data_IF_664380324042
#
_entry.id   IF_664380324042
#
_cell.length_a   1.000
_cell.length_b   1.000
_cell.length_c   1.000
_cell.angle_alpha   90.00
_cell.angle_beta   90.00
_cell.angle_gamma   90.00
#
_symmetry.space_group_name_H-M   'P 1'
#
loop_
_entity.id
_entity.type
_entity.pdbx_description
1 polymer ?
#
# COMPACT_ATOMS: atom_id res chain seq x y z
N UNK A 1 -38.14 11.82 -0.33
CA UNK A 1 -38.56 10.74 -1.53
C UNK A 1 -38.00 9.30 -1.77
N UNK A 2 -39.28 7.97 -1.28
CA UNK A 2 -38.75 6.71 -1.51
C UNK A 2 -39.06 6.14 -2.61
N UNK A 3 -37.93 5.93 -3.42
CA UNK A 3 -38.24 5.00 -3.95
C UNK A 3 -38.25 3.61 -4.42
N UNK A 4 -39.16 2.78 -4.74
CA UNK A 4 -40.20 2.02 -4.36
C UNK A 4 -39.37 1.12 -5.97
N UNK A 5 -39.37 -0.01 -5.96
CA UNK A 5 -38.98 -1.41 -6.68
C UNK A 5 -39.91 -2.55 -6.42
N UNK A 6 -39.75 -3.75 -7.69
CA UNK A 6 -40.40 -4.83 -6.98
C UNK A 6 -39.18 -6.05 -7.58
N UNK A 7 -38.95 -6.91 -6.48
CA UNK A 7 -38.84 -8.60 -7.13
C UNK A 7 -39.38 -9.29 -7.47
N UNK A 8 -39.14 -9.78 -8.79
CA UNK A 8 -40.43 -10.79 -8.76
C UNK A 8 -39.27 -12.21 -9.05
N UNK A 9 -39.91 -13.13 -9.10
CA UNK A 9 -39.28 -14.66 -9.09
C UNK A 9 -39.48 -15.03 -10.47
N UNK A 10 -38.83 -15.39 -11.23
CA UNK A 10 -38.59 -15.73 -12.59
C UNK A 10 -39.22 -17.37 -12.74
N UNK A 11 -39.03 -18.35 -11.64
CA UNK A 11 -39.62 -19.62 -12.12
C UNK A 11 -40.80 -19.46 -11.65
N UNK A 12 -41.47 -18.79 -11.34
CA UNK A 12 -43.54 -18.69 -11.48
C UNK A 12 -43.97 -17.42 -11.84
N UNK A 13 -43.34 -16.04 -11.74
CA UNK A 13 -43.13 -14.75 -12.48
C UNK A 13 -44.78 -14.49 -11.79
N UNK A 14 -45.44 -14.76 -10.77
CA UNK A 14 -46.59 -14.43 -10.56
C UNK A 14 -45.98 -13.97 -8.65
N UNK A 15 -45.56 -14.37 -8.15
CA UNK A 15 -44.73 -13.62 -6.56
C UNK A 15 -43.94 -12.42 -7.05
N UNK A 16 -44.63 -11.18 -6.25
CA UNK A 16 -44.14 -10.06 -6.69
C UNK A 16 -43.92 -9.65 -5.26
N UNK A 17 -42.70 -9.22 -5.08
CA UNK A 17 -42.15 -8.59 -3.68
C UNK A 17 -42.04 -6.94 -3.76
N UNK A 18 -42.96 -5.97 -3.41
CA UNK A 18 -42.13 -5.02 -3.45
C UNK A 18 -41.15 -4.05 -2.38
N UNK A 19 -41.22 -3.00 -2.44
CA UNK A 19 -39.51 -2.52 -1.67
C UNK A 19 -39.16 -1.55 -1.99
N UNK A 20 -39.24 -0.24 -0.46
CA UNK A 20 -38.87 0.53 -0.56
C UNK A 20 -36.98 0.89 -0.63
N UNK A 21 -36.42 1.69 -1.14
CA UNK A 21 -35.08 2.01 -0.60
C UNK A 21 -34.59 3.90 -1.01
N UNK A 22 -33.57 4.24 -0.11
CA UNK A 22 -33.09 5.44 -0.01
C UNK A 22 -32.37 5.61 -1.16
N UNK A 23 -32.48 6.92 -2.43
CA UNK A 23 -31.28 6.97 -3.17
C UNK A 23 -30.09 7.77 -1.77
N UNK A 24 -28.85 7.62 -2.39
CA UNK A 24 -28.12 7.92 -2.16
C UNK A 24 -27.40 8.54 -3.43
N UNK A 25 -26.95 10.04 -3.01
CA UNK A 25 -25.91 10.64 -4.17
C UNK A 25 -24.91 10.55 -4.51
N UNK A 26 -24.20 10.52 -4.86
CA UNK A 26 -22.85 10.36 -5.65
C UNK A 26 -21.65 10.50 -4.79
N UNK A 27 -22.03 11.73 -4.79
CA UNK A 27 -21.32 12.21 -3.48
C UNK A 27 -21.12 11.84 -2.15
N UNK A 28 -22.39 11.12 -1.71
CA UNK A 28 -22.28 10.48 -0.23
C UNK A 28 -22.00 9.45 -0.69
N UNK A 29 -22.34 8.53 -1.73
CA UNK A 29 -21.66 7.13 -2.08
C UNK A 29 -19.96 7.56 -2.04
N UNK A 30 -19.65 8.25 -2.42
CA UNK A 30 -18.10 8.51 -2.75
C UNK A 30 -17.31 8.77 -1.27
N UNK A 31 -17.91 9.78 -0.23
CA UNK A 31 -17.59 9.95 0.97
C UNK A 31 -17.87 8.50 1.47
N UNK A 32 -18.99 7.74 1.85
CA UNK A 32 -18.69 6.58 2.46
C UNK A 32 -17.82 5.65 1.86
N UNK A 33 -17.20 5.30 0.54
CA UNK A 33 -16.22 4.45 -0.44
C UNK A 33 -15.52 4.68 0.84
N UNK A 34 -14.65 6.18 0.72
CA UNK A 34 -13.71 6.40 1.05
C UNK A 34 -13.23 6.68 2.59
N UNK A 35 -14.76 6.25 3.32
CA UNK A 35 -14.04 6.12 4.94
C UNK A 35 -14.22 4.57 4.97
N UNK A 36 -14.89 4.02 4.05
CA UNK A 36 -14.63 2.09 4.42
C UNK A 36 -13.84 1.57 4.02
N UNK A 37 -12.77 2.26 2.58
CA UNK A 37 -11.56 2.10 2.47
C UNK A 37 -10.76 1.51 3.16
N UNK A 38 -10.48 1.90 4.41
CA UNK A 38 -9.72 1.38 5.33
C UNK A 38 -10.18 0.57 6.37
N UNK A 39 -11.19 -0.34 5.90
CA UNK A 39 -11.63 -1.10 6.57
C UNK A 39 -11.74 -2.38 5.95
N UNK A 40 -11.07 -3.53 6.77
CA UNK A 40 -10.72 -4.38 6.15
C UNK A 40 -11.96 -5.35 6.69
N UNK A 41 -12.51 -5.76 6.21
CA UNK A 41 -13.62 -7.28 6.28
C UNK A 41 -12.48 -8.79 6.31
N UNK A 42 -11.80 -9.23 7.51
CA UNK A 42 -11.43 -10.10 7.61
C UNK A 42 -12.29 -11.46 7.56
N UNK A 43 -12.14 -12.26 6.32
CA UNK A 43 -12.95 -13.44 6.03
C UNK A 43 -12.09 -14.68 6.69
N UNK A 44 -12.44 -15.22 7.57
CA UNK A 44 -12.04 -16.60 8.36
C UNK A 44 -11.60 -17.71 7.32
N UNK A 45 -11.00 -17.97 5.89
CA UNK A 45 -10.60 -18.44 5.21
C UNK A 45 -9.33 -19.56 6.41
N UNK A 46 -9.18 -20.69 6.01
CA UNK A 46 -8.42 -21.47 6.80
C UNK A 46 -7.05 -22.31 5.55
N UNK A 47 -6.87 -20.91 4.85
CA UNK A 47 -5.72 -20.88 4.19
C UNK A 47 -4.71 -20.14 4.93
N UNK A 48 -3.72 -20.32 4.82
CA UNK A 48 -2.37 -19.82 5.52
C UNK A 48 -2.48 -18.15 5.65
N UNK A 49 -2.10 -17.83 7.01
CA UNK A 49 -2.12 -16.81 8.14
C UNK A 49 -1.36 -15.56 7.53
N UNK A 50 -0.80 -15.68 6.25
CA UNK A 50 -0.03 -14.78 5.16
C UNK A 50 -1.17 -13.71 4.45
N UNK A 51 -1.30 -13.07 5.30
CA UNK A 51 -2.15 -11.68 4.57
C UNK A 51 -1.99 -11.71 2.69
N UNK A 52 -2.99 -11.72 2.03
CA UNK A 52 -2.41 -11.26 0.65
C UNK A 52 -2.48 -9.86 0.47
N UNK A 53 -2.64 -8.71 0.74
CA UNK A 53 -1.96 -7.49 0.92
C UNK A 53 -1.73 -6.94 2.10
N UNK A 54 -0.90 -5.97 2.61
CA UNK A 54 -0.51 -5.10 3.19
C UNK A 54 -0.43 -3.87 2.88
N UNK A 55 -0.94 -2.82 3.37
CA UNK A 55 -0.74 -0.87 3.09
C UNK A 55 0.53 -0.57 3.20
N UNK A 56 1.23 0.25 2.80
CA UNK A 56 2.17 1.05 3.33
C UNK A 56 1.84 1.22 4.63
N UNK A 57 0.98 2.42 4.45
CA UNK A 57 0.78 3.09 6.05
C UNK A 57 0.19 1.87 7.31
N UNK A 58 -0.24 0.68 7.09
CA UNK A 58 -0.34 -0.59 7.78
C UNK A 58 1.48 -0.78 8.08
N UNK A 59 2.53 -0.90 7.40
CA UNK A 59 3.55 -1.13 7.09
C UNK A 59 4.78 0.33 8.09
N UNK A 60 4.10 1.57 7.78
CA UNK A 60 4.22 2.42 8.79
C UNK A 60 3.76 2.71 10.18
N UNK A 61 2.74 2.18 10.22
CA UNK A 61 1.79 2.28 11.59
C UNK A 61 1.42 3.63 11.54
N UNK A 62 0.96 4.06 10.39
CA UNK A 62 0.32 5.43 10.45
C UNK A 62 -1.60 4.89 9.52
N UNK A 63 -2.51 6.15 10.08
CA UNK A 63 -3.91 5.75 9.46
C UNK A 63 -4.06 6.69 8.13
N UNK A 64 -2.95 7.50 8.08
CA UNK A 64 -3.14 8.83 6.96
C UNK A 64 -1.90 9.46 6.77
N UNK A 65 -1.66 9.76 5.07
CA UNK A 65 -0.43 10.62 5.03
C UNK A 65 -0.34 11.65 5.89
N UNK A 66 -1.06 12.59 6.64
CA UNK A 66 -0.60 13.31 7.67
C UNK A 66 -0.24 13.06 8.51
N UNK A 67 -0.14 11.55 9.00
CA UNK A 67 0.63 11.42 10.51
C UNK A 67 1.63 10.92 10.25
N UNK A 68 2.57 10.91 8.82
CA UNK A 68 3.45 10.83 8.63
C UNK A 68 4.61 11.96 9.17
N UNK A 69 4.74 12.09 9.90
CA UNK A 69 6.11 12.65 10.63
C UNK A 69 7.63 12.43 9.81
N UNK A 70 7.54 13.44 8.28
CA UNK A 70 8.71 13.06 8.00
C UNK A 70 10.16 14.12 8.71
N UNK A 71 9.61 15.11 9.23
CA UNK A 71 10.71 15.82 10.03
C UNK A 71 11.35 15.46 11.33
N UNK A 72 10.51 14.44 11.80
CA UNK A 72 10.81 13.66 12.88
C UNK A 72 11.55 12.30 12.47
N UNK A 73 11.24 11.71 11.73
CA UNK A 73 11.90 10.72 11.49
C UNK A 73 13.13 11.15 10.87
N UNK A 74 13.79 12.19 9.65
CA UNK A 74 14.55 12.19 9.58
C UNK A 74 15.29 12.95 10.06
N UNK A 75 15.45 13.53 11.64
CA UNK A 75 15.91 14.24 12.10
C UNK A 75 16.39 12.86 13.48
N UNK A 76 15.58 11.77 13.56
CA UNK A 76 15.95 10.98 14.24
C UNK A 76 16.69 9.93 13.33
N UNK A 77 16.87 9.97 12.55
CA UNK A 77 17.49 8.83 11.53
C UNK A 77 19.02 8.55 11.68
N UNK A 78 19.44 7.57 11.64
CA UNK A 78 20.83 7.51 11.94
C UNK A 78 21.48 6.37 10.98
N UNK A 79 21.36 6.85 9.34
CA UNK A 79 21.77 5.72 8.83
C UNK A 79 23.35 5.31 8.88
N UNK A 80 24.20 5.90 9.60
CA UNK A 80 25.40 5.28 9.60
C UNK A 80 25.40 3.72 11.09
N UNK A 81 24.04 3.78 11.33
CA UNK A 81 23.93 2.83 11.89
C UNK A 81 22.86 1.45 11.75
N UNK A 82 21.78 1.93 10.68
CA UNK A 82 20.71 1.10 10.45
C UNK A 82 20.31 1.66 9.42
N UNK A 83 19.79 1.16 8.26
CA UNK A 83 19.70 1.19 7.00
C UNK A 83 18.17 0.84 6.86
N UNK A 84 17.55 -0.07 7.79
CA UNK A 84 16.13 -0.87 7.48
C UNK A 84 15.14 -0.33 7.32
N UNK A 85 14.29 -0.46 6.37
CA UNK A 85 13.18 0.11 5.90
C UNK A 85 12.12 -1.24 5.82
N UNK A 86 10.81 -1.11 6.20
CA UNK A 86 9.82 -2.29 5.64
C UNK A 86 9.41 -2.44 4.52
N UNK A 87 9.25 -3.42 4.17
CA UNK A 87 9.05 -4.54 2.91
C UNK A 87 7.69 -4.80 3.10
N UNK A 88 7.19 -5.76 4.20
CA UNK A 88 6.26 -6.54 4.23
C UNK A 88 5.66 -7.25 6.11
N UNK A 89 5.11 -8.15 5.48
CA UNK A 89 4.69 -8.73 6.82
C UNK A 89 5.02 -10.29 6.86
N UNK A 90 4.67 -11.25 8.20
CA UNK A 90 5.21 -12.63 7.73
C UNK A 90 3.99 -13.21 8.51
N UNK A 91 3.53 -14.39 8.42
CA UNK A 91 2.51 -14.97 9.19
C UNK A 91 2.54 -14.36 10.42
N UNK A 92 1.46 -14.15 11.11
CA UNK A 92 1.09 -13.58 12.03
C UNK A 92 1.51 -12.38 12.41
N UNK A 93 2.01 -11.26 11.29
CA UNK A 93 1.78 -10.26 11.16
C UNK A 93 3.13 -9.14 11.61
N UNK A 94 4.43 -9.89 11.83
CA UNK A 94 5.44 -9.70 12.66
C UNK A 94 5.76 -8.49 10.85
N UNK A 95 6.56 -7.18 11.07
CA UNK A 95 6.46 -6.49 10.18
C UNK A 95 8.07 -7.02 9.68
N UNK A 96 8.30 -7.60 8.42
CA UNK A 96 9.72 -7.53 7.80
C UNK A 96 10.33 -6.24 7.01
N UNK A 97 11.58 -5.93 7.86
CA UNK A 97 12.53 -5.24 7.47
C UNK A 97 13.40 -5.63 6.38
N UNK A 98 13.81 -4.82 5.58
CA UNK A 98 15.50 -4.91 4.43
C UNK A 98 16.49 -3.82 5.00
N UNK A 99 17.42 -4.13 5.78
CA UNK A 99 18.27 -3.08 5.87
C UNK A 99 19.96 -3.60 5.18
N UNK A 100 20.08 -2.69 4.48
CA UNK A 100 21.14 -2.81 3.53
C UNK A 100 22.27 -2.08 3.93
N UNK A 101 22.34 -1.28 5.18
CA UNK A 101 23.56 -1.31 6.24
C UNK A 101 24.65 -2.43 6.17
N UNK A 102 26.23 -2.45 6.05
CA UNK A 102 26.90 -3.37 6.04
C UNK A 102 26.76 -4.28 6.96
N UNK A 103 26.75 -4.15 8.39
CA UNK A 103 26.44 -4.52 9.72
C UNK A 103 25.23 -5.37 9.75
N UNK A 104 24.28 -5.45 8.81
CA UNK A 104 23.07 -6.29 8.65
C UNK A 104 22.89 -6.83 7.16
N UNK A 105 22.33 -6.98 6.33
CA UNK A 105 21.99 -7.29 5.62
C UNK A 105 22.91 -7.19 3.83
N UNK A 106 23.57 -6.10 4.26
CA UNK A 106 24.43 -5.61 3.20
C UNK A 106 23.99 -4.74 2.28
N UNK A 107 24.97 -4.35 1.38
CA UNK A 107 24.68 -3.16 0.77
C UNK A 107 24.63 -3.41 -0.84
N UNK A 108 24.11 -4.83 -1.09
CA UNK A 108 23.79 -5.47 -2.34
C UNK A 108 22.88 -6.35 -2.22
N UNK A 109 21.51 -6.30 -3.22
CA UNK A 109 20.74 -6.97 -3.15
C UNK A 109 20.33 -8.03 -4.67
N UNK A 110 19.73 -8.87 -4.23
CA UNK A 110 18.89 -9.48 -5.95
C UNK A 110 17.60 -9.34 -5.63
N UNK A 111 16.11 -8.87 -6.31
CA UNK A 111 15.43 -9.37 -6.31
C UNK A 111 14.91 -10.04 -7.99
N UNK A 112 14.53 -11.33 -7.51
CA UNK A 112 14.14 -12.27 -8.85
C UNK A 112 12.51 -12.54 -8.96
N UNK A 113 11.93 -12.48 -9.34
CA UNK A 113 10.56 -12.77 -9.77
C UNK A 113 9.94 -13.09 -11.17
N UNK A 114 8.64 -13.69 -11.72
CA UNK A 114 8.28 -13.50 -12.49
C UNK A 114 7.46 -12.85 -12.72
N UNK A 115 6.65 -12.34 -14.20
CA UNK A 115 6.15 -11.87 -14.69
C UNK A 115 4.55 -11.98 -13.41
N UNK A 116 4.03 -10.52 -12.75
CA UNK A 116 2.83 -10.93 -11.92
C UNK A 116 3.03 -11.10 -10.73
N UNK A 117 4.47 -11.47 -10.00
CA UNK A 117 5.16 -11.77 -8.71
C UNK A 117 5.09 -10.59 -7.89
N UNK A 118 4.75 -9.36 -8.39
CA UNK A 118 5.03 -8.20 -7.26
C UNK A 118 6.30 -7.83 -7.54
N UNK A 119 6.97 -7.83 -8.37
CA UNK A 119 8.85 -7.27 -7.89
C UNK A 119 8.72 -5.89 -8.11
N UNK A 120 8.45 -5.21 -9.25
CA UNK A 120 7.78 -4.08 -9.27
C UNK A 120 7.58 -3.13 -7.90
N UNK A 121 6.86 -3.76 -7.71
CA UNK A 121 5.74 -3.16 -6.24
C UNK A 121 6.10 -3.18 -5.03
N UNK A 122 7.04 -4.19 -4.82
CA UNK A 122 8.56 -4.25 -3.34
C UNK A 122 9.28 -3.47 -3.82
N UNK A 123 9.67 -3.16 -4.86
CA UNK A 123 10.83 -2.16 -5.10
C UNK A 123 10.67 -0.89 -5.12
N UNK A 124 8.90 -0.46 -5.29
CA UNK A 124 8.51 0.91 -4.75
C UNK A 124 8.40 0.69 -3.64
N UNK A 125 7.81 -0.16 -2.74
CA UNK A 125 7.43 -0.45 -1.30
C UNK A 125 8.99 0.18 -0.91
N UNK A 126 9.81 -0.52 -0.95
CA UNK A 126 11.20 -0.26 -0.44
C UNK A 126 11.50 1.18 -0.70
N UNK A 127 11.71 1.85 -1.95
CA UNK A 127 11.71 3.57 -2.39
C UNK A 127 11.08 4.32 -1.37
N UNK A 128 9.97 3.84 -1.22
CA UNK A 128 9.08 4.92 -0.58
C UNK A 128 9.62 4.92 0.66
N UNK A 129 9.28 3.27 1.61
CA UNK A 129 9.64 3.33 2.80
C UNK A 129 10.99 3.64 3.45
N UNK A 130 11.84 4.48 2.67
CA UNK A 130 13.16 4.50 2.74
C UNK A 130 13.46 5.95 2.57
N UNK A 131 12.35 6.52 1.60
CA UNK A 131 12.44 7.72 1.54
C UNK A 131 11.52 8.59 2.49
N UNK A 132 10.60 7.95 3.20
CA UNK A 132 9.73 8.22 4.57
C UNK A 132 10.90 8.11 5.63
N UNK A 133 11.58 7.28 5.68
CA UNK A 133 12.85 6.92 7.11
C UNK A 133 13.86 8.15 6.94
N UNK A 134 14.22 8.09 6.26
CA UNK A 134 15.86 8.72 5.97
C UNK A 134 15.61 10.25 5.12
N UNK A 135 16.48 11.13 5.02
CA UNK A 135 16.81 12.58 4.52
C UNK A 135 17.25 12.14 3.15
N UNK A 136 16.71 13.34 1.93
CA UNK A 136 16.87 13.34 0.89
C UNK A 136 19.44 13.42 0.17
N UNK A 137 19.66 13.95 2.22
CA UNK A 137 21.21 14.10 1.81
C UNK A 137 21.37 12.76 2.59
N UNK A 138 21.00 11.47 3.12
CA UNK A 138 21.72 10.18 3.33
C UNK A 138 20.76 9.48 2.40
N UNK A 139 20.47 9.59 1.77
CA UNK A 139 20.22 8.34 1.07
C UNK A 139 19.26 8.98 -0.73
N UNK A 140 19.64 8.47 -1.64
CA UNK A 140 19.45 8.70 -2.95
C UNK A 140 19.27 7.54 -3.89
N UNK A 141 18.50 7.55 -4.80
CA UNK A 141 18.05 7.32 -5.70
C UNK A 141 18.33 6.87 -7.19
N UNK A 142 19.27 5.96 -7.70
CA UNK A 142 19.29 6.11 -9.56
C UNK A 142 18.66 4.80 -9.87
N UNK A 143 17.20 5.23 -10.63
CA UNK A 143 16.69 3.99 -10.84
C UNK A 143 17.02 3.94 -12.56
N UNK A 144 17.17 2.24 -12.70
CA UNK A 144 17.47 2.00 -13.96
C UNK A 144 16.46 1.21 -14.55
N UNK A 145 15.89 1.40 -15.26
CA UNK A 145 14.34 0.30 -16.03
C UNK A 145 14.63 0.29 -17.62
N UNK A 146 15.30 -0.98 -17.90
CA UNK A 146 15.17 -1.23 -19.33
C UNK A 146 14.19 -1.40 -19.70
N UNK A 147 12.91 -1.66 -19.60
CA UNK A 147 11.49 -1.89 -20.38
C UNK A 147 10.85 -1.25 -20.45
N UNK A 148 11.12 0.16 -19.94
CA UNK A 148 10.16 1.65 -20.58
C UNK A 148 9.82 2.31 -20.06
N UNK A 149 10.27 2.40 -18.63
CA UNK A 149 10.09 3.60 -18.15
C UNK A 149 9.42 4.09 -17.20
N UNK A 150 8.05 3.35 -16.61
CA UNK A 150 6.90 3.45 -15.77
C UNK A 150 7.51 3.84 -14.32
N UNK A 151 8.12 2.51 -14.17
CA UNK A 151 8.87 3.23 -12.64
C UNK A 151 9.73 4.32 -12.05
N UNK A 152 10.26 5.06 -12.73
CA UNK A 152 11.03 5.96 -12.13
C UNK A 152 10.08 7.35 -12.35
N UNK A 153 9.05 7.34 -13.45
CA UNK A 153 8.35 8.04 -13.84
C UNK A 153 7.78 8.45 -12.58
N UNK A 154 7.33 7.91 -11.88
CA UNK A 154 6.10 7.83 -10.56
C UNK A 154 6.84 8.43 -9.40
N UNK A 155 8.50 8.74 -9.22
CA UNK A 155 9.14 8.84 -8.19
C UNK A 155 9.76 10.60 -8.57
N UNK A 156 9.78 11.17 -9.92
CA UNK A 156 9.87 12.19 -10.76
C UNK A 156 10.01 13.47 -9.66
N UNK A 157 9.33 13.07 -8.48
CA UNK A 157 9.12 14.46 -7.50
C UNK A 157 8.93 14.22 -6.13
N UNK A 158 10.17 12.60 -5.86
CA UNK A 158 10.68 12.83 -5.35
C UNK A 158 12.04 13.18 -4.51
N UNK A 159 12.53 14.52 -3.85
CA UNK A 159 13.49 14.45 -3.61
C UNK A 159 14.97 13.71 -3.15
N UNK A 160 14.45 12.40 -3.13
CA UNK A 160 15.51 11.35 -3.24
C UNK A 160 15.83 10.86 -4.33
N UNK A 161 15.55 11.38 -5.99
CA UNK A 161 15.36 10.86 -6.78
C UNK A 161 16.37 11.76 -7.80
N UNK A 162 17.44 10.93 -8.30
CA UNK A 162 18.44 11.98 -8.97
C UNK A 162 18.65 10.90 -10.39
N UNK A 163 18.72 12.13 -11.53
CA UNK A 163 19.03 11.39 -13.04
C UNK A 163 17.76 11.24 -13.32
N UNK A 164 16.81 11.68 -13.19
CA UNK A 164 15.31 11.22 -13.46
C UNK A 164 14.85 12.29 -14.99
#
# INVERSE_FOLDING_TARGET
DNFQGFIQDLSDGTELQDFTYTHVSKEIAEQCSNKLAPIYIKEPTLESDLRKNISLYELLDVKKVEDISLEDRWNESKVYSSMAAPLGVKSGGEVVYLDIHEKYHGPHGLVAGTTGSGKSEILQTYILSMATLFHPYEVSFIIIDFKGGGMANQFRSLPHLNGA
#
